data_IF_625729001714
#
_entry.id   IF_625729001714
#
_cell.length_a   1.000
_cell.length_b   1.000
_cell.length_c   1.000
_cell.angle_alpha   90.00
_cell.angle_beta   90.00
_cell.angle_gamma   90.00
#
_symmetry.space_group_name_H-M   'P 1'
#
loop_
_entity.id
_entity.type
_entity.pdbx_description
1 polymer ?
#
# COMPACT_ATOMS: atom_id res chain seq x y z
N UNK A 1 12.28 9.26 13.12
CA UNK A 1 11.65 8.05 13.29
C UNK A 1 12.97 6.60 13.09
N UNK A 2 13.62 6.21 14.32
CA UNK A 2 14.54 5.29 14.23
C UNK A 2 14.67 4.38 13.45
N UNK A 3 15.90 3.91 12.70
CA UNK A 3 15.64 2.83 12.20
C UNK A 3 16.08 1.77 12.45
N UNK A 4 16.13 0.37 11.73
CA UNK A 4 17.08 -0.35 12.67
C UNK A 4 18.41 -0.66 12.41
N UNK A 5 18.82 0.02 11.59
CA UNK A 5 20.33 0.29 11.51
C UNK A 5 20.65 0.68 12.54
N UNK A 6 20.02 1.80 13.08
CA UNK A 6 20.98 2.56 14.37
C UNK A 6 21.02 1.86 15.69
N UNK A 7 20.84 0.64 15.69
CA UNK A 7 21.04 -0.45 16.26
C UNK A 7 22.71 -1.22 15.95
N UNK A 8 23.40 -1.00 17.18
CA UNK A 8 24.53 -1.67 17.59
C UNK A 8 24.31 -3.04 16.97
N UNK A 9 24.88 -3.92 16.55
CA UNK A 9 25.37 -4.98 16.14
C UNK A 9 24.08 -5.82 15.44
N UNK A 10 23.32 -4.62 14.53
CA UNK A 10 22.67 -4.77 13.55
C UNK A 10 23.19 -4.78 11.98
N UNK A 11 23.73 -5.55 10.93
CA UNK A 11 24.18 -5.13 10.17
C UNK A 11 22.93 -5.23 8.89
N UNK A 12 22.87 -4.68 7.26
CA UNK A 12 22.07 -4.69 6.86
C UNK A 12 21.44 -5.92 6.47
N UNK A 13 21.62 -7.25 6.76
CA UNK A 13 21.53 -8.76 6.06
C UNK A 13 20.08 -8.78 7.63
N UNK A 14 20.95 -8.71 8.85
CA UNK A 14 19.96 -9.01 10.05
C UNK A 14 18.71 -7.86 10.09
N UNK A 15 19.05 -6.91 9.40
CA UNK A 15 17.73 -5.67 9.16
C UNK A 15 16.91 -6.16 8.45
N UNK A 16 17.21 -7.23 7.10
CA UNK A 16 16.49 -7.40 5.94
C UNK A 16 15.67 -8.62 6.71
N UNK A 17 16.46 -9.32 7.61
CA UNK A 17 15.57 -10.59 8.21
C UNK A 17 14.00 -10.21 9.12
N UNK A 18 14.93 -8.90 9.93
CA UNK A 18 13.94 -8.63 10.77
C UNK A 18 12.89 -7.62 10.56
N UNK A 19 13.01 -6.85 8.90
CA UNK A 19 12.00 -6.90 8.42
C UNK A 19 11.29 -7.81 7.41
N UNK A 20 11.33 -8.89 7.06
CA UNK A 20 11.06 -10.28 6.48
C UNK A 20 10.44 -10.62 7.73
N UNK A 21 10.52 -10.98 9.03
CA UNK A 21 9.94 -11.45 10.21
C UNK A 21 8.59 -10.00 10.35
N UNK A 22 8.34 -8.96 10.07
CA UNK A 22 7.49 -7.96 10.09
C UNK A 22 7.66 -6.91 11.20
N UNK A 23 9.10 -6.56 11.73
CA UNK A 23 9.56 -5.97 12.27
C UNK A 23 10.13 -4.80 11.26
N UNK A 24 9.70 -3.65 11.10
CA UNK A 24 10.12 -2.54 10.65
C UNK A 24 10.52 -1.37 11.55
N UNK A 25 10.43 -0.78 12.48
CA UNK A 25 10.13 -0.49 13.52
C UNK A 25 10.90 -0.85 14.95
N UNK A 26 11.41 0.17 15.96
CA UNK A 26 12.13 -0.19 16.78
C UNK A 26 10.96 -0.73 17.87
N UNK A 27 9.78 0.78 17.86
CA UNK A 27 8.67 0.13 18.56
C UNK A 27 7.65 -1.45 18.35
N UNK A 28 7.77 -1.71 17.59
CA UNK A 28 7.32 -2.73 17.20
C UNK A 28 8.50 -4.42 17.72
N UNK A 29 9.70 -3.98 17.74
CA UNK A 29 10.80 -4.59 18.73
C UNK A 29 10.37 -4.76 19.91
N UNK A 30 10.35 -3.55 20.42
CA UNK A 30 10.04 -3.26 22.40
C UNK A 30 8.68 -4.11 22.40
N UNK A 31 7.70 -4.20 21.41
CA UNK A 31 6.26 -4.49 22.23
C UNK A 31 6.37 -5.79 22.09
N UNK A 32 7.73 -6.75 21.50
CA UNK A 32 7.27 -7.85 21.54
C UNK A 32 8.50 -8.65 22.49
N UNK A 33 8.38 -9.94 22.93
CA UNK A 33 9.26 -10.49 24.34
C UNK A 33 10.37 -10.92 22.92
N UNK A 34 11.89 -11.39 23.13
CA UNK A 34 13.00 -11.33 22.39
C UNK A 34 12.38 -12.87 21.67
N UNK A 35 12.19 -14.06 22.32
CA UNK A 35 11.87 -14.95 22.45
C UNK A 35 11.18 -15.08 21.17
N UNK A 36 10.01 -14.52 21.14
CA UNK A 36 8.53 -14.48 20.12
C UNK A 36 9.51 -13.71 18.34
N UNK A 37 10.57 -12.73 18.88
CA UNK A 37 11.24 -12.27 17.55
C UNK A 37 12.31 -13.20 17.56
N UNK A 38 12.97 -14.41 18.15
CA UNK A 38 13.62 -15.46 17.65
C UNK A 38 13.31 -16.08 17.11
N UNK A 39 11.92 -16.51 17.30
CA UNK A 39 11.20 -17.81 17.03
C UNK A 39 10.44 -17.41 15.55
N UNK A 40 10.39 -15.74 15.68
CA UNK A 40 10.13 -15.75 14.03
C UNK A 40 10.87 -15.13 13.08
N UNK A 41 12.10 -14.78 13.29
CA UNK A 41 13.15 -14.64 13.09
C UNK A 41 13.80 -15.92 12.25
N UNK A 42 14.02 -17.26 13.06
CA UNK A 42 14.14 -18.53 12.51
C UNK A 42 13.38 -18.83 11.53
N UNK A 43 11.43 -18.79 11.32
CA UNK A 43 10.87 -19.02 10.74
C UNK A 43 10.87 -17.96 9.53
N UNK A 44 11.38 -16.86 9.53
CA UNK A 44 11.63 -16.37 8.38
C UNK A 44 12.78 -16.58 7.73
N UNK A 45 13.82 -16.76 8.25
CA UNK A 45 15.76 -17.58 7.76
C UNK A 45 15.06 -18.33 7.09
N UNK A 46 14.34 -19.25 7.84
CA UNK A 46 14.28 -21.31 6.54
C UNK A 46 13.29 -20.81 5.84
N UNK A 47 12.68 -19.68 5.32
CA UNK A 47 11.78 -19.45 4.65
C UNK A 47 12.18 -18.50 3.28
N UNK A 48 13.13 -17.44 3.83
CA UNK A 48 13.51 -17.25 3.04
C UNK A 48 14.92 -16.91 2.54
N UNK A 49 15.46 -17.61 3.57
CA UNK A 49 16.94 -17.82 3.78
C UNK A 49 17.75 -17.09 3.66
N UNK A 50 18.02 -16.14 4.10
CA UNK A 50 18.47 -14.85 3.56
C UNK A 50 20.18 -14.65 4.89
N UNK A 51 19.99 -15.09 5.48
CA UNK A 51 21.51 -15.38 6.68
C UNK A 51 21.82 -17.08 6.50
N UNK A 52 23.48 -17.35 5.87
CA UNK A 52 23.87 -18.58 6.23
C UNK A 52 23.31 -19.17 7.61
N UNK A 53 23.88 -18.11 8.58
CA UNK A 53 23.82 -18.79 10.01
C UNK A 53 22.81 -17.89 10.74
N UNK A 54 22.09 -18.81 11.30
CA UNK A 54 20.60 -18.14 12.19
C UNK A 54 21.65 -17.38 13.45
N UNK A 55 20.98 -15.89 13.71
CA UNK A 55 21.41 -15.21 14.43
C UNK A 55 21.02 -15.61 16.24
N UNK A 56 21.87 -16.07 16.68
CA UNK A 56 21.95 -16.84 18.44
C UNK A 56 20.41 -16.08 19.01
N UNK A 57 20.13 -16.67 20.12
CA UNK A 57 19.10 -15.82 21.18
C UNK A 57 19.86 -15.14 21.99
N UNK A 58 20.84 -15.38 22.06
CA UNK A 58 22.16 -14.15 22.91
C UNK A 58 22.09 -12.64 22.26
N UNK A 59 22.25 -13.14 21.03
CA UNK A 59 22.80 -11.68 20.02
C UNK A 59 21.14 -11.11 19.80
N UNK A 60 20.27 -11.89 19.81
CA UNK A 60 18.61 -11.01 20.19
C UNK A 60 18.86 -10.79 21.07
N UNK A 61 18.94 -10.93 22.30
CA UNK A 61 19.09 -10.37 23.87
C UNK A 61 20.18 -9.32 23.93
N UNK A 62 21.45 -9.32 23.25
CA UNK A 62 22.21 -7.99 23.43
C UNK A 62 21.75 -7.18 22.42
N UNK A 63 20.62 -6.97 21.45
CA UNK A 63 20.14 -6.04 20.68
C UNK A 63 19.15 -5.53 21.65
N UNK A 64 18.28 -6.49 22.72
CA UNK A 64 17.32 -5.87 23.80
C UNK A 64 18.00 -5.03 24.57
N UNK A 65 19.12 -5.32 25.14
CA UNK A 65 19.66 -4.37 25.66
C UNK A 65 20.05 -3.13 25.44
N UNK A 66 20.78 -3.13 24.02
CA UNK A 66 20.97 -1.62 23.96
C UNK A 66 20.09 -0.66 23.69
N UNK A 67 18.33 -1.41 23.30
CA UNK A 67 17.47 -0.39 23.03
C UNK A 67 16.83 0.18 24.64
N UNK A 68 17.26 -0.67 25.63
CA UNK A 68 16.82 -0.12 26.92
C UNK A 68 17.75 1.25 27.68
N UNK A 69 19.06 0.87 27.13
CA UNK A 69 19.85 1.78 28.01
C UNK A 69 19.74 3.05 26.94
N UNK A 70 19.70 3.08 25.71
CA UNK A 70 18.89 4.33 24.98
C UNK A 70 17.78 5.02 25.60
N UNK A 71 16.77 4.75 26.12
CA UNK A 71 15.69 4.85 26.66
C UNK A 71 15.09 5.27 28.26
N UNK A 72 16.30 5.43 29.29
CA UNK A 72 16.66 5.65 30.29
C UNK A 72 16.65 7.12 30.33
N UNK A 73 15.24 8.13 29.72
CA UNK A 73 15.14 9.17 30.70
C UNK A 73 13.70 9.46 29.80
N UNK A 74 12.40 8.59 30.54
CA UNK A 74 11.59 9.37 31.02
C UNK A 74 11.62 8.63 32.80
N UNK A 75 11.22 9.92 33.63
CA UNK A 75 10.97 9.32 35.17
C UNK A 75 10.32 8.20 34.95
N UNK A 76 10.68 7.02 36.41
CA UNK A 76 9.82 5.99 37.16
C UNK A 76 9.81 6.98 38.11
N UNK A 77 8.25 6.89 37.88
CA UNK A 77 6.94 7.19 39.24
C UNK A 77 6.71 5.83 39.74
N UNK A 78 7.61 5.28 40.63
CA UNK A 78 6.57 4.35 41.82
C UNK A 78 4.98 4.66 42.33
N UNK A 79 4.62 3.61 41.97
CA UNK A 79 3.57 3.05 42.69
C UNK A 79 3.49 4.11 44.17
N UNK A 80 2.46 4.93 44.61
CA UNK A 80 2.38 4.79 45.61
C UNK A 80 0.78 5.35 45.18
N UNK A 81 0.03 5.59 46.40
CA UNK A 81 -1.23 5.91 46.91
C UNK A 81 -1.91 6.89 46.46
N UNK A 82 -3.69 7.16 46.48
CA UNK A 82 -4.05 8.07 46.45
C UNK A 82 -4.40 9.26 46.20
N UNK A 83 -5.89 10.10 45.67
CA UNK A 83 -5.88 10.99 44.24
C UNK A 83 -6.00 12.30 44.88
N UNK A 84 -5.11 12.95 43.02
CA UNK A 84 -5.70 14.16 43.33
C UNK A 84 -5.82 14.49 41.76
N UNK A 85 -7.29 15.40 41.50
CA UNK A 85 -7.73 15.81 40.49
C UNK A 85 -6.74 16.88 39.90
N UNK A 86 -5.93 16.90 39.12
CA UNK A 86 -5.50 18.10 38.30
C UNK A 86 -5.96 17.67 36.65
N UNK A 87 -6.44 18.46 36.11
CA UNK A 87 -7.06 18.85 34.42
C UNK A 87 -5.83 19.40 33.89
N UNK A 88 -5.46 18.75 32.67
CA UNK A 88 -4.16 18.96 31.72
C UNK A 88 -5.40 19.19 30.33
N UNK A 89 -5.03 20.22 29.82
CA UNK A 89 -5.85 20.16 28.52
C UNK A 89 -4.70 20.09 27.46
N UNK A 90 -5.00 19.28 26.77
CA UNK A 90 -4.53 19.11 25.67
C UNK A 90 -5.44 18.14 24.69
N UNK A 91 -5.54 18.36 23.38
CA UNK A 91 -6.60 17.42 22.87
C UNK A 91 -5.84 16.50 21.77
N UNK A 92 -5.32 15.61 22.06
CA UNK A 92 -4.81 14.11 20.91
C UNK A 92 -6.01 13.07 21.78
N UNK A 93 -7.09 13.25 20.78
CA UNK A 93 -7.99 12.11 21.01
C UNK A 93 -7.36 10.60 20.76
N UNK A 94 -6.87 10.10 21.49
CA UNK A 94 -6.75 8.62 21.66
C UNK A 94 -8.16 7.72 21.62
N UNK A 95 -8.64 7.74 20.88
CA UNK A 95 -9.83 6.47 20.37
C UNK A 95 -10.00 5.62 21.45
N UNK A 96 -9.59 5.67 22.46
CA UNK A 96 -9.80 4.16 23.39
C UNK A 96 -11.03 3.78 22.64
N UNK A 97 -11.31 2.84 21.97
CA UNK A 97 -12.90 1.54 21.16
C UNK A 97 -12.88 0.65 22.87
N UNK A 98 -13.32 1.67 23.82
CA UNK A 98 -14.34 0.76 24.22
C UNK A 98 -15.51 -0.25 23.75
N UNK A 99 -15.54 -1.55 24.37
CA UNK A 99 -16.42 -2.31 23.57
C UNK A 99 -17.89 -1.46 24.39
N UNK A 100 -18.33 -1.12 23.26
CA UNK A 100 -19.78 -0.84 23.49
C UNK A 100 -21.03 -1.53 23.12
N UNK A 101 -22.00 -1.66 23.70
CA UNK A 101 -22.79 -2.61 23.10
C UNK A 101 -24.04 -2.05 22.50
N UNK A 102 -23.82 -2.56 21.27
CA UNK A 102 -25.26 -1.83 20.66
C UNK A 102 -26.91 -2.05 20.86
N UNK A 103 -27.91 -1.57 21.23
CA UNK A 103 -29.06 -2.03 21.34
C UNK A 103 -29.89 -2.64 20.19
N UNK A 104 -30.00 -3.99 20.57
CA UNK A 104 -30.43 -4.55 18.74
C UNK A 104 -32.44 -4.35 19.37
N UNK A 105 -32.67 -3.87 17.93
CA UNK A 105 -34.18 -3.67 18.09
C UNK A 105 -34.93 -5.24 17.95
N UNK A 106 -36.08 -5.20 18.45
CA UNK A 106 -37.02 -6.10 18.80
C UNK A 106 -37.62 -6.86 17.43
N UNK A 107 -37.84 -5.74 16.33
CA UNK A 107 -37.95 -6.41 15.26
C UNK A 107 -36.93 -6.89 14.72
N UNK A 108 -35.92 -6.75 14.51
CA UNK A 108 -34.51 -7.25 13.96
C UNK A 108 -34.81 -8.33 14.15
N UNK A 109 -34.76 -8.77 15.77
CA UNK A 109 -34.52 -10.24 16.61
C UNK A 109 -35.23 -11.00 15.71
N UNK A 110 -36.75 -10.75 15.55
CA UNK A 110 -37.63 -11.71 14.88
C UNK A 110 -37.77 -11.95 13.57
N UNK A 111 -37.12 -10.95 12.79
CA UNK A 111 -36.88 -10.84 11.30
C UNK A 111 -35.45 -12.12 11.04
N UNK A 112 -34.68 -11.72 12.05
CA UNK A 112 -33.52 -12.82 11.48
C UNK A 112 -32.98 -13.70 12.37
N UNK A 113 -34.60 -14.44 13.02
CA UNK A 113 -34.24 -15.82 13.91
C UNK A 113 -33.04 -16.21 15.21
N UNK A 114 -32.91 -14.75 15.37
CA UNK A 114 -31.61 -14.96 16.28
C UNK A 114 -32.09 -15.54 17.62
N UNK A 115 -31.18 -16.56 17.88
CA UNK A 115 -31.33 -17.32 19.20
C UNK A 115 -31.10 -17.09 20.10
N UNK A 116 -32.02 -16.06 21.30
CA UNK A 116 -31.45 -15.20 22.25
C UNK A 116 -30.24 -15.14 22.98
N UNK A 117 -30.36 -16.80 22.94
CA UNK A 117 -29.74 -17.75 24.15
C UNK A 117 -28.06 -17.73 23.87
N UNK A 118 -27.78 -17.60 22.41
CA UNK A 118 -26.90 -17.89 21.98
C UNK A 118 -25.96 -16.19 22.25
N UNK A 119 -26.75 -15.29 22.19
CA UNK A 119 -25.85 -13.93 22.62
C UNK A 119 -25.19 -13.92 24.17
N UNK A 120 -24.10 -13.24 23.96
CA UNK A 120 -23.45 -13.06 25.15
C UNK A 120 -24.10 -12.16 25.78
N UNK A 121 -24.57 -12.32 27.31
CA UNK A 121 -25.45 -11.74 28.42
C UNK A 121 -24.25 -10.58 28.92
N UNK A 122 -24.36 -9.10 29.11
CA UNK A 122 -23.52 -8.45 30.11
C UNK A 122 -24.73 -7.22 30.58
N UNK A 123 -24.49 -7.96 32.04
CA UNK A 123 -25.36 -6.97 33.12
C UNK A 123 -24.62 -5.97 32.66
N UNK A 124 -25.90 -4.53 32.84
CA UNK A 124 -26.28 -3.38 33.06
C UNK A 124 -25.52 -3.28 34.05
N UNK A 125 -24.43 -2.50 34.10
CA UNK A 125 -23.95 -1.53 35.14
C UNK A 125 -24.84 -0.16 35.63
N UNK A 126 -25.64 -0.49 36.29
CA UNK A 126 -26.57 0.57 36.55
C UNK A 126 -26.22 0.88 37.48
N UNK A 127 -26.40 2.38 38.29
CA UNK A 127 -26.82 3.21 39.64
C UNK A 127 -26.00 3.46 40.98
N UNK A 128 -24.91 4.30 40.61
CA UNK A 128 -24.63 5.40 41.14
C UNK A 128 -24.59 7.23 40.50
N UNK A 129 -25.95 7.34 40.40
CA UNK A 129 -25.85 9.24 40.82
C UNK A 129 -25.31 10.12 40.01
N UNK A 130 -25.60 10.69 39.16
CA UNK A 130 -24.86 12.08 38.46
C UNK A 130 -26.10 12.10 36.80
N UNK A 131 -26.73 12.94 37.51
CA UNK A 131 -27.50 13.55 36.25
C UNK A 131 -26.85 13.73 34.79
N UNK A 132 -26.97 13.02 33.75
CA UNK A 132 -26.09 13.43 32.31
C UNK A 132 -27.77 12.74 31.74
N UNK A 133 -28.74 13.50 31.55
CA UNK A 133 -29.59 13.87 30.51
C UNK A 133 -28.85 13.58 29.13
N UNK A 134 -28.18 12.93 28.61
CA UNK A 134 -27.86 12.97 27.33
C UNK A 134 -28.81 13.09 26.24
N UNK A 135 -29.01 14.26 26.18
CA UNK A 135 -30.24 15.01 24.80
C UNK A 135 -29.48 14.57 23.72
N UNK A 136 -30.14 13.31 23.06
CA UNK A 136 -30.03 12.94 22.31
C UNK A 136 -30.79 14.14 20.91
N UNK A 137 -30.27 14.82 20.20
CA UNK A 137 -30.74 15.59 19.36
C UNK A 137 -30.53 14.58 18.18
N UNK A 138 -31.55 14.54 17.70
CA UNK A 138 -31.55 13.39 16.31
C UNK A 138 -30.55 14.15 15.33
N UNK A 139 -29.11 13.70 15.68
CA UNK A 139 -28.25 14.19 14.90
C UNK A 139 -29.25 13.99 13.08
N UNK A 140 -29.48 14.87 12.51
CA UNK A 140 -29.69 14.65 11.01
C UNK A 140 -28.95 13.72 10.73
N UNK A 141 -29.50 12.35 10.28
CA UNK A 141 -28.95 11.44 9.54
C UNK A 141 -29.11 11.92 7.76
N UNK A 142 -27.76 12.15 7.73
CA UNK A 142 -27.30 12.43 6.02
C UNK A 142 -27.71 11.25 5.47
N UNK A 143 -28.79 11.19 5.26
CA UNK A 143 -29.38 9.90 4.19
C UNK A 143 -28.74 9.69 3.37
N UNK A 144 -27.89 8.62 3.10
CA UNK A 144 -27.65 7.80 2.08
C UNK A 144 -28.43 8.18 0.82
N UNK A 145 -28.28 8.57 -0.43
CA UNK A 145 -29.14 9.18 -1.36
C UNK A 145 -29.63 7.70 -1.51
N UNK A 146 -30.88 7.58 -1.38
CA UNK A 146 -31.82 6.69 -1.84
C UNK A 146 -31.45 6.26 -3.15
N UNK A 147 -31.23 5.21 -3.75
CA UNK A 147 -30.74 4.62 -4.91
C UNK A 147 -32.05 4.99 -5.70
N UNK A 148 -31.91 5.61 -6.90
CA UNK A 148 -32.87 5.88 -7.46
C UNK A 148 -34.03 4.55 -7.93
N UNK A 149 -34.93 4.81 -7.39
CA UNK A 149 -36.03 3.76 -7.33
C UNK A 149 -36.50 3.85 -9.19
N UNK A 150 -36.08 4.03 -10.17
CA UNK A 150 -36.13 3.81 -11.37
C UNK A 150 -35.87 2.75 -12.08
N UNK A 151 -36.16 1.56 -11.65
CA UNK A 151 -36.53 0.09 -12.92
C UNK A 151 -36.08 1.00 -14.38
N UNK A 152 -35.20 1.28 -14.60
CA UNK A 152 -35.30 1.42 -16.26
C UNK A 152 -35.09 -0.17 -16.36
N UNK A 153 -35.57 -0.34 -17.36
CA UNK A 153 -35.60 -1.60 -18.32
C UNK A 153 -34.12 -1.73 -19.09
N UNK A 154 -33.07 -2.41 -18.12
CA UNK A 154 -31.48 -2.07 -19.18
C UNK A 154 -32.14 -3.20 -20.18
N UNK A 155 -32.27 -3.19 -21.67
CA UNK A 155 -32.32 -4.09 -22.77
C UNK A 155 -31.20 -5.34 -22.18
N UNK A 156 -32.14 -6.44 -22.07
CA UNK A 156 -30.97 -7.82 -22.39
C UNK A 156 -29.73 -7.46 -23.60
N UNK A 157 -29.19 -7.29 -22.93
CA UNK A 157 -27.81 -7.81 -23.95
C UNK A 157 -27.86 -9.48 -23.66
N UNK A 158 -28.32 -9.67 -24.79
CA UNK A 158 -28.32 -10.65 -25.60
C UNK A 158 -26.46 -11.76 -25.12
N UNK A 159 -26.60 -12.51 -23.85
CA UNK A 159 -25.41 -12.77 -23.78
C UNK A 159 -25.24 -14.03 -24.70
N UNK A 160 -24.42 -13.64 -25.87
CA UNK A 160 -23.65 -14.47 -26.79
C UNK A 160 -23.05 -15.61 -25.89
N UNK A 161 -23.72 -16.94 -25.61
CA UNK A 161 -23.08 -17.69 -24.70
C UNK A 161 -21.50 -18.24 -25.78
N UNK A 162 -20.77 -18.20 -25.18
CA UNK A 162 -19.39 -18.22 -25.14
C UNK A 162 -19.13 -19.53 -26.40
N UNK A 163 -19.07 -19.20 -27.48
CA UNK A 163 -19.14 -20.75 -27.87
C UNK A 163 -17.95 -21.52 -27.19
N UNK A 164 -18.07 -22.36 -26.60
CA UNK A 164 -17.12 -23.38 -26.26
C UNK A 164 -15.98 -23.66 -27.04
N UNK A 165 -14.71 -23.78 -27.06
CA UNK A 165 -13.91 -24.27 -28.40
C UNK A 165 -14.07 -26.00 -27.89
N UNK A 166 -14.79 -26.47 -28.75
CA UNK A 166 -15.43 -27.87 -28.43
C UNK A 166 -13.97 -28.61 -29.34
N UNK A 167 -13.36 -29.03 -27.77
CA UNK A 167 -11.98 -29.53 -28.48
C UNK A 167 -12.37 -30.81 -29.28
N UNK A 168 -11.58 -30.83 -30.38
CA UNK A 168 -11.59 -31.68 -30.92
C UNK A 168 -11.05 -33.20 -30.54
N UNK A 169 -11.77 -34.45 -30.13
CA UNK A 169 -11.41 -35.58 -29.34
C UNK A 169 -10.64 -36.07 -29.88
N UNK A 170 -10.99 -36.15 -31.28
CA UNK A 170 -10.25 -36.92 -32.35
C UNK A 170 -8.43 -36.94 -32.24
N UNK A 171 -8.45 -35.69 -32.45
CA UNK A 171 -6.68 -34.97 -31.79
C UNK A 171 -6.08 -35.15 -30.63
N UNK A 172 -6.88 -35.73 -29.37
CA UNK A 172 -6.18 -35.78 -28.35
C UNK A 172 -6.05 -37.61 -28.59
N UNK A 173 -4.25 -37.68 -28.21
CA UNK A 173 -3.95 -38.97 -27.83
C UNK A 173 -4.25 -39.18 -26.54
N UNK A 174 -4.82 -40.40 -25.99
CA UNK A 174 -4.66 -41.16 -24.67
C UNK A 174 -3.59 -40.62 -23.68
N UNK A 175 -3.16 -40.58 -22.58
CA UNK A 175 -1.73 -40.32 -21.71
C UNK A 175 -0.43 -41.79 -21.80
N UNK A 176 -1.54 -42.60 -21.90
CA UNK A 176 -0.49 -43.95 -22.59
C UNK A 176 0.07 -44.18 -24.16
N UNK A 177 -0.73 -43.42 -25.07
CA UNK A 177 -0.31 -43.21 -26.46
C UNK A 177 0.89 -42.45 -26.90
N UNK A 178 0.57 -41.06 -25.63
CA UNK A 178 1.99 -40.17 -25.46
C UNK A 178 3.17 -40.66 -24.61
N UNK A 179 2.68 -41.17 -23.76
CA UNK A 179 4.29 -42.13 -23.00
C UNK A 179 4.84 -42.83 -24.27
N UNK A 180 4.35 -43.61 -25.42
CA UNK A 180 5.15 -44.44 -26.10
C UNK A 180 5.18 -43.55 -27.31
N UNK A 181 4.73 -42.82 -27.78
CA UNK A 181 5.25 -41.87 -29.16
C UNK A 181 4.70 -40.56 -29.08
N UNK A 182 4.91 -39.70 -27.65
CA UNK A 182 5.33 -38.74 -27.54
C UNK A 182 6.55 -38.32 -28.52
N UNK A 183 6.74 -37.04 -29.08
CA UNK A 183 7.44 -36.20 -29.52
C UNK A 183 8.57 -36.03 -27.98
N UNK A 184 9.97 -36.47 -27.82
CA UNK A 184 10.47 -36.23 -27.13
C UNK A 184 10.95 -35.05 -27.58
N UNK A 185 10.17 -33.92 -27.75
CA UNK A 185 10.28 -32.39 -26.99
C UNK A 185 10.81 -32.48 -25.61
N UNK A 186 12.26 -32.32 -25.85
CA UNK A 186 13.30 -32.16 -24.61
C UNK A 186 12.48 -31.21 -23.31
N UNK A 187 11.92 -31.29 -22.47
CA UNK A 187 11.32 -30.41 -21.51
C UNK A 187 12.32 -28.79 -22.17
N UNK A 188 11.52 -27.74 -21.35
CA UNK A 188 12.70 -26.71 -21.86
C UNK A 188 12.90 -26.31 -20.45
N UNK A 189 13.90 -26.49 -20.44
CA UNK A 189 14.41 -26.51 -19.08
C UNK A 189 13.94 -24.84 -18.36
N UNK A 190 13.56 -25.10 -17.49
CA UNK A 190 13.28 -24.03 -16.94
C UNK A 190 14.35 -23.58 -15.78
N UNK A 191 14.87 -22.52 -16.64
CA UNK A 191 16.41 -22.08 -16.18
C UNK A 191 16.36 -22.24 -14.83
N UNK A 192 16.58 -22.18 -13.96
CA UNK A 192 16.30 -22.24 -12.63
C UNK A 192 16.74 -20.75 -12.16
N UNK A 193 17.32 -20.07 -12.99
CA UNK A 193 17.86 -18.53 -12.93
C UNK A 193 16.70 -17.52 -13.23
N UNK A 194 15.55 -17.97 -13.80
CA UNK A 194 14.68 -16.84 -14.59
C UNK A 194 13.85 -16.66 -13.62
N UNK A 195 13.34 -16.35 -12.53
CA UNK A 195 12.35 -15.83 -11.34
C UNK A 195 12.71 -14.47 -10.96
N UNK A 196 12.62 -13.81 -12.30
CA UNK A 196 12.97 -12.51 -12.64
C UNK A 196 11.82 -11.80 -12.36
N UNK A 197 10.50 -12.76 -12.06
CA UNK A 197 9.57 -12.01 -11.59
C UNK A 197 9.25 -11.03 -10.64
N UNK A 198 9.91 -11.87 -9.40
CA UNK A 198 10.23 -11.40 -8.20
C UNK A 198 11.40 -10.35 -7.64
N UNK A 199 12.68 -11.23 -8.25
CA UNK A 199 13.82 -10.55 -8.16
C UNK A 199 14.91 -9.88 -9.25
N UNK A 200 15.93 -8.57 -8.85
CA UNK A 200 16.41 -8.29 -10.05
C UNK A 200 17.46 -9.59 -10.51
N UNK A 201 17.48 -9.73 -11.35
CA UNK A 201 18.85 -10.94 -12.42
C UNK A 201 20.39 -9.77 -11.55
N UNK A 202 21.41 -10.81 -10.72
CA UNK A 202 22.08 -10.76 -9.92
C UNK A 202 22.94 -9.57 -11.01
N UNK A 203 23.40 -9.81 -11.83
CA UNK A 203 24.20 -8.76 -12.79
C UNK A 203 23.57 -7.49 -12.87
N UNK A 204 22.15 -7.09 -12.77
CA UNK A 204 21.72 -5.74 -12.93
C UNK A 204 22.06 -4.58 -11.68
N UNK A 205 22.19 -5.63 -10.89
CA UNK A 205 23.30 -4.13 -9.26
C UNK A 205 24.16 -4.64 -9.25
N UNK A 206 24.90 -5.26 -10.24
CA UNK A 206 26.50 -5.45 -9.67
C UNK A 206 26.99 -4.32 -9.63
N UNK A 207 27.89 -4.43 -8.27
CA UNK A 207 28.69 -2.81 -7.81
C UNK A 207 27.77 -1.43 -7.56
N UNK A 208 26.47 -1.68 -7.49
CA UNK A 208 25.22 -0.45 -6.97
C UNK A 208 25.21 -1.15 -5.59
N UNK A 209 25.33 0.04 -4.93
CA UNK A 209 24.87 0.07 -3.37
C UNK A 209 23.34 0.02 -3.05
N UNK A 210 22.96 -1.02 -2.39
CA UNK A 210 22.17 -1.46 -2.09
C UNK A 210 20.95 -0.19 -1.42
N UNK A 211 21.66 1.05 -0.83
CA UNK A 211 20.92 1.47 -0.18
C UNK A 211 21.11 3.50 -0.99
N UNK A 212 21.49 3.08 -2.55
CA UNK A 212 21.05 3.95 -3.18
C UNK A 212 20.24 3.94 -3.94
N UNK A 213 19.47 4.96 -4.82
CA UNK A 213 18.09 5.43 -5.03
C UNK A 213 18.20 3.91 -6.40
N UNK A 214 19.17 4.23 -6.85
CA UNK A 214 19.86 3.89 -8.69
C UNK A 214 19.52 1.91 -7.97
N UNK A 215 19.51 1.67 -7.11
CA UNK A 215 19.22 0.07 -6.73
C UNK A 215 18.34 -0.70 -7.57
N UNK A 216 17.71 -1.09 -8.18
CA UNK A 216 16.92 -2.02 -8.62
C UNK A 216 15.94 -2.91 -7.80
N UNK A 217 14.95 -2.64 -7.70
CA UNK A 217 14.00 -3.40 -6.67
C UNK A 217 13.16 -3.74 -7.52
N UNK A 218 12.46 -5.07 -6.94
CA UNK A 218 10.94 -6.09 -6.71
C UNK A 218 10.68 -6.13 -8.30
N UNK A 219 9.10 -6.04 -8.14
CA UNK A 219 8.26 -6.97 -9.65
C UNK A 219 8.79 -6.50 -10.64
N UNK A 220 9.09 -7.46 -11.95
CA UNK A 220 9.01 -6.88 -12.79
C UNK A 220 7.88 -6.72 -13.31
N UNK A 221 7.28 -5.27 -14.83
CA UNK A 221 6.17 -5.18 -14.99
C UNK A 221 5.78 -5.91 -16.22
N UNK A 222 4.39 -6.22 -15.98
CA UNK A 222 4.31 -6.82 -17.34
C UNK A 222 4.20 -5.90 -18.45
N UNK A 223 3.66 -4.81 -18.30
CA UNK A 223 3.88 -3.74 -19.80
C UNK A 223 4.55 -2.45 -19.14
N UNK A 224 6.04 -2.88 -19.39
CA UNK A 224 6.93 -2.04 -19.05
C UNK A 224 7.20 -0.63 -19.94
N UNK A 225 7.21 -0.83 -21.16
CA UNK A 225 6.66 0.17 -22.36
C UNK A 225 5.39 1.54 -22.26
N UNK A 226 4.44 0.91 -21.57
CA UNK A 226 3.11 1.38 -21.07
C UNK A 226 3.41 2.12 -20.26
N UNK A 227 3.81 1.77 -19.24
CA UNK A 227 3.84 2.69 -17.92
C UNK A 227 5.09 3.60 -18.17
N UNK A 228 6.19 3.14 -18.91
CA UNK A 228 7.04 4.10 -19.41
C UNK A 228 6.84 5.45 -19.54
N UNK A 229 5.85 5.24 -21.06
CA UNK A 229 5.29 6.43 -21.64
C UNK A 229 4.38 6.99 -20.35
N UNK A 230 3.34 6.01 -20.10
CA UNK A 230 2.72 6.79 -19.01
C UNK A 230 3.11 7.94 -17.81
N UNK A 231 4.73 7.47 -17.61
CA UNK A 231 5.47 8.43 -16.58
C UNK A 231 5.81 9.77 -17.45
N UNK A 232 6.52 9.65 -18.79
CA UNK A 232 6.34 10.51 -19.51
C UNK A 232 5.76 11.50 -20.36
N UNK A 233 4.07 11.14 -20.28
CA UNK A 233 3.13 11.73 -19.98
C UNK A 233 2.45 12.34 -18.75
N UNK A 234 2.65 11.80 -17.96
CA UNK A 234 2.50 12.63 -16.41
C UNK A 234 3.36 13.54 -16.44
N UNK A 235 4.47 13.77 -16.46
CA UNK A 235 5.88 14.56 -16.43
C UNK A 235 5.09 15.52 -17.61
N UNK A 236 5.28 15.82 -18.78
CA UNK A 236 4.79 16.30 -19.78
C UNK A 236 3.16 17.16 -19.62
N UNK A 237 2.63 16.82 -18.90
CA UNK A 237 1.06 16.80 -18.34
C UNK A 237 1.19 18.27 -17.35
N UNK A 238 2.22 17.88 -16.52
CA UNK A 238 2.69 18.63 -15.23
C UNK A 238 3.63 19.75 -16.12
N UNK A 239 4.45 19.68 -17.05
CA UNK A 239 5.01 20.56 -17.76
C UNK A 239 4.18 21.63 -18.69
N UNK A 240 3.22 20.87 -19.11
CA UNK A 240 2.02 22.06 -19.70
C UNK A 240 1.44 22.91 -19.16
N UNK A 241 0.92 22.14 -17.97
CA UNK A 241 0.11 22.55 -16.68
C UNK A 241 0.90 23.86 -15.81
N UNK A 242 2.22 23.43 -15.90
CA UNK A 242 3.00 25.57 -15.35
C UNK A 242 3.08 25.88 -15.96
N UNK A 243 3.23 25.80 -17.31
CA UNK A 243 2.99 26.69 -18.52
C UNK A 243 2.68 27.15 -19.17
N UNK A 244 1.18 26.94 -18.47
CA UNK A 244 0.33 27.52 -19.03
C UNK A 244 -0.08 29.05 -17.78
N UNK A 245 0.39 28.88 -17.40
CA UNK A 245 1.22 30.46 -16.22
C UNK A 245 1.61 31.17 -17.35
N UNK A 246 2.79 31.14 -17.96
CA UNK A 246 3.34 31.91 -18.75
C UNK A 246 2.99 32.78 -19.75
N UNK A 247 1.96 32.30 -20.18
CA UNK A 247 1.15 33.43 -21.11
C UNK A 247 -0.02 34.53 -19.97
N UNK A 248 -0.05 34.14 -18.60
CA UNK A 248 -0.56 34.76 -18.05
C UNK A 248 0.18 36.09 -17.40
N UNK A 249 1.19 35.56 -17.18
CA UNK A 249 2.35 36.37 -16.67
C UNK A 249 2.71 37.48 -17.99
N UNK A 250 2.92 36.85 -18.93
CA UNK A 250 3.70 37.76 -20.16
C UNK A 250 2.55 38.90 -20.60
N UNK A 251 1.19 38.60 -20.50
CA UNK A 251 0.16 39.65 -20.76
C UNK A 251 -0.04 40.94 -19.54
N UNK A 252 0.32 40.30 -18.05
CA UNK A 252 0.72 41.54 -16.98
C UNK A 252 1.54 42.42 -17.50
N UNK A 253 2.68 42.03 -17.74
CA UNK A 253 3.76 43.15 -18.52
C UNK A 253 3.50 43.65 -19.63
N UNK A 254 2.84 43.34 -20.90
CA UNK A 254 2.73 43.51 -21.93
C UNK A 254 1.30 43.75 -22.43
N UNK A 255 -0.02 44.23 -21.90
CA UNK A 255 -1.27 44.09 -22.28
C UNK A 255 -2.21 44.61 -23.54
N UNK A 256 -1.25 45.01 -24.60
CA UNK A 256 -1.35 45.87 -25.64
C UNK A 256 -0.95 44.28 -26.14
N UNK A 257 -0.35 42.90 -25.94
CA UNK A 257 -0.67 41.03 -26.46
C UNK A 257 -1.31 40.27 -25.57
N UNK A 258 -2.80 41.18 -25.33
CA UNK A 258 -3.58 40.12 -24.59
C UNK A 258 -4.79 39.06 -25.17
N UNK A 259 -4.42 38.92 -26.97
CA UNK A 259 -4.93 38.15 -27.58
C UNK A 259 -3.88 36.69 -27.47
N UNK A 260 -2.60 36.82 -26.99
CA UNK A 260 -1.90 35.66 -26.52
C UNK A 260 -2.43 34.78 -25.46
N UNK A 261 -3.52 35.59 -25.01
CA UNK A 261 -3.78 34.77 -23.63
C UNK A 261 -5.07 33.64 -24.08
N UNK A 262 -5.06 33.35 -25.52
CA UNK A 262 -5.96 32.05 -25.93
C UNK A 262 -4.96 30.78 -25.68
N UNK A 263 -3.42 31.38 -25.72
CA UNK A 263 -2.87 30.03 -25.43
C UNK A 263 -3.15 29.50 -24.75
N UNK A 264 -3.38 29.91 -22.92
CA UNK A 264 -3.19 29.08 -21.96
C UNK A 264 -4.65 28.49 -22.18
N UNK A 265 -5.89 28.79 -22.20
CA UNK A 265 -6.93 27.46 -22.47
C UNK A 265 -6.38 26.34 -23.38
N UNK A 266 -5.65 26.45 -24.53
CA UNK A 266 -5.10 25.49 -25.46
C UNK A 266 -3.93 24.41 -24.83
N UNK A 267 -3.25 25.35 -24.29
CA UNK A 267 -2.21 24.15 -23.56
C UNK A 267 -2.75 23.43 -22.56
N UNK A 268 -3.60 23.81 -21.11
CA UNK A 268 -4.43 23.35 -20.59
C UNK A 268 -5.36 22.27 -21.21
N UNK A 269 -6.12 22.18 -22.63
CA UNK A 269 -6.58 21.40 -22.96
C UNK A 269 -5.67 20.50 -23.52
N UNK A 270 -4.57 20.49 -24.02
CA UNK A 270 -3.09 19.86 -24.13
C UNK A 270 -2.65 18.78 -23.38
N UNK A 271 -2.76 20.09 -22.14
CA UNK A 271 -2.29 18.73 -20.63
C UNK A 271 -3.44 17.83 -19.93
N UNK A 272 -4.37 18.12 -20.01
CA UNK A 272 -5.76 17.72 -20.32
C UNK A 272 -5.40 16.29 -20.80
N UNK A 273 -5.79 16.62 -22.14
CA UNK A 273 -5.93 15.41 -23.35
C UNK A 273 -4.40 14.51 -23.05
N UNK A 274 -3.09 15.11 -22.87
CA UNK A 274 -2.01 14.15 -22.44
C UNK A 274 -2.44 13.09 -21.63
N UNK A 275 -2.62 13.63 -20.61
CA UNK A 275 -3.29 12.94 -18.88
C UNK A 275 -4.15 12.05 -19.18
N UNK A 276 -5.17 12.24 -19.91
CA UNK A 276 -6.29 11.35 -20.25
C UNK A 276 -5.98 10.10 -20.84
N UNK A 277 -5.27 10.85 -22.46
CA UNK A 277 -5.08 9.47 -22.94
C UNK A 277 -4.05 8.89 -22.82
N UNK A 278 -2.44 9.18 -21.97
CA UNK A 278 -1.24 8.51 -21.65
C UNK A 278 -1.15 8.20 -20.26
N UNK A 279 -0.93 9.18 -19.83
CA UNK A 279 -0.57 9.23 -18.22
C UNK A 279 -2.05 8.01 -17.32
N UNK A 280 -3.25 8.44 -17.54
CA UNK A 280 -4.38 7.39 -16.80
C UNK A 280 -4.05 6.23 -17.03
N UNK A 281 -3.43 5.68 -18.07
CA UNK A 281 -3.37 3.89 -18.32
C UNK A 281 -2.26 3.41 -17.58
N UNK A 282 -1.65 3.95 -17.37
CA UNK A 282 -0.44 3.06 -16.26
C UNK A 282 -1.19 2.21 -14.99
N UNK A 283 -0.96 1.50 -14.92
CA UNK A 283 -1.34 0.72 -13.92
C UNK A 283 -0.19 -0.33 -13.04
N UNK A 284 -0.23 -0.51 -11.66
CA UNK A 284 0.59 -1.26 -10.93
C UNK A 284 0.13 -2.60 -11.65
N UNK A 285 1.42 -3.42 -11.51
CA UNK A 285 1.30 -5.03 -11.88
C UNK A 285 0.23 -5.87 -10.48
N UNK A 286 0.63 -5.40 -9.28
CA UNK A 286 0.56 -5.95 -8.14
C UNK A 286 -0.81 -5.38 -7.63
N UNK A 287 -1.60 -4.21 -7.07
CA UNK A 287 -2.14 -3.92 -6.81
C UNK A 287 -3.49 -3.57 -8.20
N UNK A 288 -3.13 -3.56 -9.52
CA UNK A 288 -3.76 -3.01 -10.40
C UNK A 288 -4.73 -1.58 -10.30
N UNK A 289 -4.07 -0.83 -9.80
CA UNK A 289 -4.29 0.41 -9.22
C UNK A 289 -3.72 1.44 -10.08
N UNK A 290 -4.32 2.65 -10.66
CA UNK A 290 -3.75 3.53 -11.72
C UNK A 290 -2.98 4.53 -10.94
N UNK A 291 -1.57 4.44 -11.38
CA UNK A 291 -0.54 4.98 -10.47
C UNK A 291 -0.79 6.39 -10.82
N UNK A 292 -0.76 7.17 -11.83
CA UNK A 292 -1.17 8.56 -11.77
C UNK A 292 -2.33 9.67 -11.57
N UNK A 293 -3.15 8.71 -10.90
CA UNK A 293 -4.62 8.86 -10.37
C UNK A 293 -4.72 9.26 -9.17
N UNK A 294 -5.15 10.38 -8.70
CA UNK A 294 -5.39 10.86 -7.12
C UNK A 294 -6.30 9.91 -7.26
N UNK A 295 -6.37 9.26 -5.97
CA UNK A 295 -7.35 8.41 -4.91
C UNK A 295 -7.36 9.05 -3.56
N UNK A 296 -8.54 8.55 -2.95
CA UNK A 296 -8.29 8.59 -0.95
C UNK A 296 -7.96 7.96 -0.91
N UNK A 297 -6.94 6.93 -1.37
CA UNK A 297 -6.50 5.35 -0.62
C UNK A 297 -5.03 6.38 0.08
N UNK A 298 -4.57 5.49 1.39
CA UNK A 298 -3.88 5.73 2.01
C UNK A 298 -2.54 5.75 1.23
N UNK A 299 -1.67 6.74 1.27
CA UNK A 299 -0.78 6.89 0.37
C UNK A 299 -0.06 6.19 1.23
N UNK A 300 1.08 5.50 0.56
CA UNK A 300 2.40 4.88 1.14
C UNK A 300 3.01 5.63 1.64
N UNK A 301 3.82 5.60 2.95
CA UNK A 301 5.09 6.53 3.23
C UNK A 301 6.38 6.08 2.46
N UNK A 302 6.40 4.92 2.27
CA UNK A 302 7.39 5.26 1.63
C UNK A 302 7.63 5.40 -0.21
N UNK A 303 6.86 6.00 -0.27
CA UNK A 303 6.34 6.65 -1.63
C UNK A 303 7.01 7.91 -1.64
N UNK A 304 7.75 8.15 -2.97
CA UNK A 304 8.19 9.10 -3.71
C UNK A 304 7.32 10.31 -3.53
N UNK A 305 8.13 11.13 -2.50
CA UNK A 305 7.20 12.59 -1.97
C UNK A 305 7.95 13.72 -2.15
N UNK A 306 7.76 14.89 -2.68
CA UNK A 306 8.25 16.26 -3.16
C UNK A 306 7.25 17.28 -2.32
N UNK A 307 7.88 17.99 -1.57
CA UNK A 307 7.21 19.14 -0.85
C UNK A 307 5.61 19.80 -1.43
N UNK A 308 5.67 19.84 -2.24
CA UNK A 308 4.95 20.87 -3.35
C UNK A 308 4.57 19.85 -4.57
N UNK A 309 5.00 18.69 -4.79
CA UNK A 309 4.50 18.27 -5.94
C UNK A 309 3.72 17.14 -5.62
N UNK A 310 3.54 16.77 -4.87
CA UNK A 310 2.45 15.58 -4.19
C UNK A 310 3.84 14.37 -4.45
N UNK A 311 3.11 12.97 -4.53
CA UNK A 311 4.04 11.95 -4.88
C UNK A 311 3.66 10.87 -6.30
N UNK A 312 3.21 11.72 -7.33
CA UNK A 312 2.73 11.23 -8.65
C UNK A 312 4.07 11.90 -9.37
N UNK A 313 4.37 13.12 -9.42
CA UNK A 313 5.51 13.63 -10.10
C UNK A 313 6.62 13.32 -10.30
N UNK A 314 7.18 13.17 -8.58
CA UNK A 314 8.38 12.61 -8.05
C UNK A 314 8.39 11.08 -8.40
N UNK A 315 7.52 10.33 -8.37
CA UNK A 315 7.51 8.61 -8.80
C UNK A 315 7.52 8.80 -10.56
N UNK A 316 7.32 9.45 -11.33
CA UNK A 316 6.94 9.72 -12.81
C UNK A 316 8.74 9.78 -13.15
N UNK A 317 9.18 10.88 -12.35
CA UNK A 317 10.69 11.03 -12.99
C UNK A 317 11.11 9.96 -12.11
N UNK A 318 11.24 9.48 -11.17
CA UNK A 318 12.38 8.12 -10.70
C UNK A 318 11.86 6.68 -11.57
N UNK A 319 10.68 6.79 -12.00
CA UNK A 319 10.41 5.70 -12.77
C UNK A 319 11.02 5.96 -14.77
N UNK A 320 11.04 7.50 -14.68
CA UNK A 320 11.77 7.84 -16.12
C UNK A 320 13.35 7.75 -16.40
N UNK A 321 13.88 8.06 -14.95
CA UNK A 321 15.87 8.45 -14.60
C UNK A 321 16.02 6.54 -14.51
N UNK A 322 15.23 6.05 -13.43
CA UNK A 322 15.89 5.00 -13.76
C UNK A 322 15.64 3.71 -13.40
N UNK A 323 14.32 3.40 -14.13
CA UNK A 323 13.50 2.17 -14.51
C UNK A 323 13.08 1.52 -13.69
N UNK A 324 12.70 2.21 -12.20
CA UNK A 324 11.95 1.43 -11.35
C UNK A 324 11.20 2.48 -9.97
N UNK A 325 10.49 2.21 -9.97
CA UNK A 325 9.88 2.93 -9.12
C UNK A 325 8.77 2.11 -8.21
N UNK A 326 8.73 2.97 -6.49
CA UNK A 326 7.62 2.44 -6.16
C UNK A 326 5.97 2.30 -6.08
N UNK A 327 5.12 1.66 -5.71
CA UNK A 327 3.76 2.13 -5.97
C UNK A 327 3.27 3.18 -4.88
N UNK A 328 2.70 4.34 -5.30
CA UNK A 328 2.19 5.30 -4.40
C UNK A 328 1.18 4.32 -3.66
N UNK A 329 0.51 3.46 -3.79
CA UNK A 329 -0.87 2.78 -3.34
C UNK A 329 -0.19 1.38 -2.45
N UNK A 330 -0.23 0.39 -3.13
CA UNK A 330 0.44 -0.57 -2.47
C UNK A 330 2.30 -0.42 -1.88
N UNK A 331 2.47 0.24 -2.02
CA UNK A 331 4.20 0.41 -1.77
C UNK A 331 4.78 -0.37 -1.94
N UNK A 332 4.75 -1.49 -3.46
CA UNK A 332 5.99 -2.79 -3.69
C UNK A 332 6.73 -1.89 -5.01
N UNK A 333 8.14 -2.01 -4.69
CA UNK A 333 8.93 -1.81 -5.66
C UNK A 333 8.23 -2.27 -7.25
N UNK A 334 8.64 -2.11 -8.12
CA UNK A 334 8.33 -2.38 -9.59
C UNK A 334 9.48 -2.10 -10.66
N UNK A 335 9.79 -2.93 -11.23
CA UNK A 335 11.14 -2.30 -12.20
C UNK A 335 10.25 -2.83 -13.36
N UNK A 336 10.91 -1.92 -14.74
CA UNK A 336 10.48 -2.10 -15.50
C UNK A 336 11.32 -2.23 -16.72
N UNK A 337 12.48 -3.10 -16.03
CA UNK A 337 13.26 -3.55 -17.08
C UNK A 337 13.78 -5.18 -16.78
N UNK A 338 14.51 -5.53 -17.63
CA UNK A 338 15.30 -6.13 -18.26
C UNK A 338 16.17 -5.49 -19.15
#
# INVERSE_FOLDING_TARGET
MRTLLDIEGIDSVTASLLEAAGYTDIDALISNKPEVIYAELAKANKMLNIMEQEPSLELVKSWFKSFTEKVEHPSVVVADSQPNSILSTDPSIVEYRVPSALPLAEDFVKNQEIVLAQLPRVTKISDQTGDAEVSLEPSEEKRLPKSLDKKVKAHAIRRVEPRKPEVDKTRLQSIDDYRINGNGVPSHQKQEDTNNVREAMSGTNAGVDPSSEKYIRGVLHNDAQRTYFGAWGQILACILLVGSIAPIVYILFQPEHYIWGWITPVVLFLALVVYALVARKSSCPVCRQRQFVPKACRKHVKAHTWPMLGNMLPTAWHLVRYKWFRCIFCGTSIRLKE
#
